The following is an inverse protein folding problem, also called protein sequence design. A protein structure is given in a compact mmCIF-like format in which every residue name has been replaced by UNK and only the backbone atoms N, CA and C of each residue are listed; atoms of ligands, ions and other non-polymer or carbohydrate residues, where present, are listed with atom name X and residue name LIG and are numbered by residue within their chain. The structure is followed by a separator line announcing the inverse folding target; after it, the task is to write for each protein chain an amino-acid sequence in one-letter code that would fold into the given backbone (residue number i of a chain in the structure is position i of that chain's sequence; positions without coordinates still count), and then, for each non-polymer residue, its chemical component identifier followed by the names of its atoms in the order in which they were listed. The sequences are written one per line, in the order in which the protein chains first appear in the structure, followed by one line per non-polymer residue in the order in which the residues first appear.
data_IF_027280910948
#
_entry.id   IF_027280910948
#
_cell.length_a   1.000
_cell.length_b   1.000
_cell.length_c   1.000
_cell.angle_alpha   90.00
_cell.angle_beta   90.00
_cell.angle_gamma   90.00
#
_symmetry.space_group_name_H-M   'P 1'
#
loop_
_entity.id
_entity.type
_entity.pdbx_description
1 polymer ?
#
# COMPACT_ATOMS: atom_id res chain seq x y z
N UNK A 1 -28.59 -11.89 -15.57
CA UNK A 1 -27.52 -11.56 -15.09
C UNK A 1 -26.16 -11.94 -14.87
N UNK A 2 -25.61 -12.23 -16.08
CA UNK A 2 -24.44 -12.79 -15.66
C UNK A 2 -23.44 -12.54 -14.72
N UNK A 3 -23.07 -13.65 -13.53
CA UNK A 3 -22.31 -13.37 -12.55
C UNK A 3 -21.11 -13.52 -13.33
N UNK A 4 -19.90 -12.60 -12.96
CA UNK A 4 -18.68 -12.31 -13.22
C UNK A 4 -17.92 -13.52 -12.77
N UNK A 5 -17.29 -14.21 -13.89
CA UNK A 5 -16.29 -15.08 -13.35
C UNK A 5 -14.97 -14.96 -12.28
N UNK A 6 -15.00 -15.02 -11.70
CA UNK A 6 -14.00 -14.54 -10.32
C UNK A 6 -12.66 -15.44 -11.84
N UNK A 7 -11.42 -14.44 -11.25
CA UNK A 7 -10.25 -14.38 -12.85
C UNK A 7 -8.80 -14.65 -11.99
N UNK A 8 -8.31 -15.86 -11.15
CA UNK A 8 -6.94 -15.73 -11.23
C UNK A 8 -5.77 -15.00 -12.56
N UNK A 9 -4.99 -14.08 -11.53
CA UNK A 9 -4.05 -13.21 -11.82
C UNK A 9 -2.94 -13.92 -11.27
N UNK A 10 -1.54 -14.00 -12.56
CA UNK A 10 -0.72 -14.77 -12.28
C UNK A 10 0.47 -13.39 -12.01
N UNK A 11 1.39 -13.82 -11.28
CA UNK A 11 2.48 -12.50 -10.92
C UNK A 11 3.11 -11.89 -11.96
N UNK A 12 3.45 -13.42 -12.81
CA UNK A 12 4.36 -13.66 -14.10
C UNK A 12 3.65 -12.62 -15.49
N UNK A 13 2.44 -12.57 -15.19
CA UNK A 13 1.65 -11.47 -16.35
C UNK A 13 1.50 -10.53 -15.50
N UNK A 14 1.99 -10.12 -14.64
CA UNK A 14 2.02 -8.67 -14.46
C UNK A 14 2.93 -7.94 -14.42
N UNK A 15 3.07 -6.26 -15.38
CA UNK A 15 3.57 -5.81 -15.85
C UNK A 15 4.01 -5.01 -14.38
N UNK A 16 5.61 -5.01 -14.68
CA UNK A 16 6.57 -4.40 -13.31
C UNK A 16 6.66 -2.79 -13.60
N UNK A 17 6.04 -2.66 -12.45
CA UNK A 17 6.45 -0.88 -12.64
C UNK A 17 7.37 -0.45 -11.63
N UNK A 18 8.71 -0.15 -11.96
CA UNK A 18 9.96 0.04 -11.55
C UNK A 18 9.68 1.98 -11.49
N UNK A 19 9.06 3.27 -11.59
CA UNK A 19 9.67 4.01 -11.96
C UNK A 19 9.43 5.10 -10.42
N UNK A 20 9.15 4.05 -9.33
CA UNK A 20 9.83 4.66 -7.67
C UNK A 20 10.51 3.90 -7.23
N UNK A 21 11.50 3.02 -7.68
CA UNK A 21 12.23 2.30 -7.49
C UNK A 21 11.22 0.79 -7.36
N UNK A 22 12.20 -0.21 -6.76
CA UNK A 22 11.35 -1.83 -6.58
C UNK A 22 11.00 -1.91 -7.79
N UNK A 23 10.19 -3.37 -7.96
CA UNK A 23 9.80 -3.95 -8.52
C UNK A 23 8.01 -3.92 -8.17
N UNK A 24 7.11 -2.92 -8.61
CA UNK A 24 5.77 -3.16 -7.97
C UNK A 24 4.73 -3.42 -9.38
N UNK A 25 3.86 -4.78 -8.85
CA UNK A 25 2.86 -5.12 -9.63
C UNK A 25 1.37 -5.09 -9.03
N UNK A 26 1.07 -4.40 -9.54
CA UNK A 26 -0.73 -4.24 -9.38
C UNK A 26 -1.33 -5.36 -9.94
N UNK A 27 -1.68 -6.26 -9.19
CA UNK A 27 -2.27 -7.72 -9.79
C UNK A 27 -3.65 -7.57 -9.73
N UNK A 28 -4.48 -7.21 -9.13
CA UNK A 28 -5.93 -7.54 -8.72
C UNK A 28 -6.52 -5.56 -8.80
N UNK A 29 -6.55 -5.56 -10.04
CA UNK A 29 -7.03 -3.83 -10.21
C UNK A 29 -8.50 -3.36 -10.52
N UNK A 30 -9.21 -2.26 -10.74
CA UNK A 30 -10.29 -2.05 -11.70
C UNK A 30 -10.03 -2.73 -12.92
N UNK A 31 -8.94 -2.57 -13.50
CA UNK A 31 -8.41 -2.97 -14.87
C UNK A 31 -8.06 -4.44 -15.19
N UNK A 32 -7.93 -4.91 -14.37
CA UNK A 32 -7.60 -7.23 -14.36
C UNK A 32 -8.52 -7.35 -13.87
N UNK A 33 -9.30 -6.73 -12.94
CA UNK A 33 -10.68 -8.01 -12.19
C UNK A 33 -11.84 -7.54 -11.80
N UNK A 34 -11.91 -6.12 -12.48
CA UNK A 34 -12.94 -5.46 -12.25
C UNK A 34 -13.45 -4.47 -11.00
N UNK A 35 -12.30 -4.50 -9.89
CA UNK A 35 -12.36 -4.08 -8.71
C UNK A 35 -13.15 -2.83 -8.63
N UNK A 36 -13.95 -2.73 -7.90
CA UNK A 36 -14.61 -1.26 -7.47
C UNK A 36 -13.67 -0.53 -5.65
N UNK A 37 -13.71 -1.15 -5.16
CA UNK A 37 -13.41 -0.98 -3.46
C UNK A 37 -11.97 -0.85 -3.32
N UNK A 38 -11.24 -1.02 -4.06
CA UNK A 38 -9.53 -1.12 -3.88
C UNK A 38 -8.90 -2.10 -4.71
N UNK A 39 -7.51 -1.80 -4.57
CA UNK A 39 -6.65 -2.59 -5.69
C UNK A 39 -5.59 -3.35 -4.73
N UNK A 40 -4.96 -4.84 -5.29
CA UNK A 40 -3.92 -5.05 -4.34
C UNK A 40 -2.43 -5.64 -5.04
N UNK A 41 -1.26 -5.48 -5.12
CA UNK A 41 -0.51 -6.42 -5.66
C UNK A 41 0.39 -6.81 -4.54
N UNK A 42 1.80 -6.61 -5.44
CA UNK A 42 3.19 -7.54 -4.68
C UNK A 42 4.23 -6.63 -4.96
N UNK A 43 4.98 -5.88 -3.73
CA UNK A 43 6.26 -5.79 -4.52
C UNK A 43 7.65 -6.29 -3.68
N UNK A 44 8.59 -5.92 -4.78
CA UNK A 44 9.62 -6.86 -4.68
C UNK A 44 10.81 -6.09 -4.25
N UNK A 45 11.53 -5.90 -3.68
CA UNK A 45 12.39 -4.64 -3.12
C UNK A 45 14.17 -5.38 -3.35
N UNK A 46 14.71 -5.37 -3.75
CA UNK A 46 16.08 -5.79 -3.58
C UNK A 46 17.03 -5.09 -2.36
N UNK A 47 18.28 -6.07 -2.04
CA UNK A 47 19.29 -5.83 -0.99
C UNK A 47 19.77 -4.07 -1.97
N UNK A 48 19.67 -2.83 -1.20
CA UNK A 48 19.80 -1.63 -0.91
C UNK A 48 19.49 -1.04 -1.81
N UNK A 49 18.13 -1.51 -2.15
CA UNK A 49 17.06 -0.77 -2.92
C UNK A 49 15.59 -0.31 -2.24
N UNK A 50 15.07 0.48 -2.33
CA UNK A 50 13.76 1.46 -1.93
C UNK A 50 12.58 1.32 -2.93
N UNK A 51 11.50 1.26 -2.41
CA UNK A 51 10.29 2.52 -2.73
C UNK A 51 9.97 3.72 -2.09
N UNK A 52 10.33 4.82 -3.55
CA UNK A 52 10.71 6.12 -3.04
C UNK A 52 9.31 6.80 -2.46
N UNK A 53 10.06 7.87 -1.02
CA UNK A 53 8.61 8.37 -0.34
C UNK A 53 7.19 8.80 -1.36
N UNK A 54 6.31 8.28 -1.03
CA UNK A 54 4.76 9.09 -1.70
C UNK A 54 3.83 9.17 -0.56
N UNK A 55 2.27 9.24 -0.96
CA UNK A 55 1.95 9.22 -0.22
C UNK A 55 0.27 9.37 -1.21
N UNK A 56 -0.93 8.65 -0.70
CA UNK A 56 -2.31 8.38 -0.84
C UNK A 56 -3.22 9.28 -0.72
N UNK A 57 -3.51 10.18 -1.16
CA UNK A 57 -4.34 11.16 -0.98
C UNK A 57 -5.89 10.51 -0.48
N UNK A 58 -6.43 9.46 -1.45
CA UNK A 58 -7.95 8.96 -1.00
C UNK A 58 -7.56 7.48 -0.77
N UNK A 59 -6.69 6.83 -0.30
CA UNK A 59 -6.55 5.27 0.19
C UNK A 59 -5.62 5.12 1.63
N UNK A 60 -6.47 4.15 2.55
CA UNK A 60 -5.46 3.81 3.38
C UNK A 60 -4.42 2.13 2.95
N UNK A 61 -3.10 2.23 2.68
CA UNK A 61 -2.41 1.44 2.33
C UNK A 61 -2.62 0.38 3.94
N UNK A 62 -2.64 -0.68 2.96
CA UNK A 62 -2.25 -2.23 4.40
C UNK A 62 -1.60 -3.23 3.82
N UNK A 63 -0.48 -2.99 4.42
CA UNK A 63 0.67 -4.01 3.68
C UNK A 63 1.12 -5.22 4.80
N UNK A 64 1.40 -6.33 3.92
CA UNK A 64 1.71 -7.69 4.91
C UNK A 64 3.06 -7.83 4.35
N UNK A 65 3.88 -8.35 5.13
CA UNK A 65 5.34 -8.99 5.21
C UNK A 65 5.83 -10.18 4.65
N UNK A 66 6.02 -10.45 3.13
CA UNK A 66 6.03 -12.18 3.10
C UNK A 66 7.77 -12.58 3.64
N UNK A 67 8.60 -11.31 3.30
CA UNK A 67 10.18 -12.23 3.04
C UNK A 67 10.78 -11.05 3.75
N UNK A 68 11.88 -11.13 3.86
CA UNK A 68 13.38 -10.03 3.48
C UNK A 68 12.82 -8.99 4.86
N UNK A 69 13.71 -8.42 5.65
CA UNK A 69 14.26 -6.98 6.46
C UNK A 69 14.02 -6.00 5.79
N UNK A 70 12.80 -5.06 6.15
CA UNK A 70 12.24 -4.04 5.56
C UNK A 70 12.45 -2.72 6.93
N UNK A 71 12.70 -1.52 6.46
CA UNK A 71 12.45 -0.39 7.37
C UNK A 71 11.60 0.69 6.16
N UNK A 72 10.29 0.68 7.20
CA UNK A 72 9.28 1.83 6.78
C UNK A 72 9.80 3.18 7.43
N UNK A 73 10.10 4.32 6.37
CA UNK A 73 10.16 5.56 7.19
C UNK A 73 8.38 6.27 7.07
N UNK A 74 8.03 6.48 8.36
CA UNK A 74 6.51 6.96 8.25
C UNK A 74 6.91 8.84 8.69
N UNK A 75 6.45 9.09 7.99
CA UNK A 75 6.38 11.04 8.19
C UNK A 75 8.23 11.21 8.37
N UNK A 76 8.57 9.89 7.56
CA UNK A 76 10.44 10.79 8.13
C UNK A 76 10.64 9.73 8.99
N UNK A 77 9.88 8.92 9.78
CA UNK A 77 10.56 8.51 11.39
C UNK A 77 10.84 6.98 10.49
N UNK A 78 11.94 6.07 10.82
CA UNK A 78 11.92 4.76 10.36
C UNK A 78 11.13 3.73 11.83
N UNK A 79 10.89 3.09 11.22
CA UNK A 79 10.07 1.69 11.85
C UNK A 79 10.76 0.73 10.92
N UNK A 80 11.67 -0.68 11.68
CA UNK A 80 11.59 -2.31 11.29
C UNK A 80 9.88 -2.54 11.38
N UNK A 81 10.43 -3.29 10.05
CA UNK A 81 9.11 -4.24 9.28
C UNK A 81 9.80 -5.28 9.27
N UNK A 82 9.08 -6.01 9.74
CA UNK A 82 9.76 -7.75 9.65
C UNK A 82 8.79 -8.83 8.98
N UNK A 83 9.50 -10.00 8.36
CA UNK A 83 8.38 -10.80 8.10
C UNK A 83 7.39 -11.45 9.19
N UNK A 84 6.03 -11.34 8.70
CA UNK A 84 4.53 -11.65 9.18
C UNK A 84 4.57 -10.93 9.90
N UNK A 85 4.26 -9.61 9.57
CA UNK A 85 4.06 -8.18 9.97
C UNK A 85 3.51 -7.25 9.37
N UNK A 86 2.01 -6.41 9.81
CA UNK A 86 0.89 -6.06 8.98
C UNK A 86 1.45 -4.54 9.32
N UNK A 87 1.19 -3.49 8.35
CA UNK A 87 0.94 -2.45 9.04
C UNK A 87 -0.55 -2.01 8.06
N UNK A 88 -0.82 -0.52 8.24
CA UNK A 88 -1.90 0.22 7.65
C UNK A 88 -1.33 1.30 7.68
N UNK A 89 -0.82 2.05 6.59
CA UNK A 89 -0.78 3.49 6.48
C UNK A 89 -2.01 4.39 6.20
N UNK A 90 -2.11 5.30 7.18
CA UNK A 90 -3.41 5.86 6.42
C UNK A 90 -2.92 7.08 5.39
N UNK A 91 -4.31 7.24 4.50
CA UNK A 91 -4.53 8.64 3.84
C UNK A 91 -3.69 9.65 4.43
N UNK A 92 -2.94 10.04 3.49
CA UNK A 92 -1.70 11.26 3.70
C UNK A 92 -0.58 11.17 4.47
N UNK A 93 -0.12 10.10 4.75
CA UNK A 93 0.93 9.75 5.41
C UNK A 93 1.71 9.39 4.67
N UNK A 94 3.05 9.97 4.15
CA UNK A 94 4.22 9.94 4.00
C UNK A 94 4.91 8.64 4.00
N UNK A 95 5.14 7.92 3.23
CA UNK A 95 5.85 6.65 3.58
C UNK A 95 7.37 6.28 2.11
N UNK A 96 8.26 5.46 3.36
CA UNK A 96 9.16 4.92 1.85
C UNK A 96 9.33 3.84 2.64
N UNK A 97 9.43 2.52 1.62
CA UNK A 97 10.35 1.39 2.42
C UNK A 97 11.49 1.00 1.66
N UNK A 98 12.44 0.79 2.38
CA UNK A 98 13.63 0.18 2.07
C UNK A 98 14.02 -0.91 2.59
N UNK A 99 14.79 -1.66 1.68
CA UNK A 99 15.64 -3.06 2.21
C UNK A 99 16.66 -3.32 3.01
N UNK A 100 16.70 -2.99 4.31
CA UNK A 100 17.73 -3.28 5.03
C UNK A 100 18.98 -4.40 5.00
N UNK A 101 18.35 -5.49 4.85
CA UNK A 101 18.67 -6.81 4.53
C UNK A 101 19.94 -7.10 3.47
N UNK A 102 19.96 -8.98 3.58
CA UNK A 102 20.81 -8.67 2.47
C UNK A 102 20.17 -9.81 1.47
N UNK A 103 18.71 -9.89 1.49
CA UNK A 103 17.73 -10.64 0.39
C UNK A 103 16.93 -9.98 0.19
N UNK A 104 15.96 -10.30 -1.27
CA UNK A 104 15.06 -9.93 -1.45
C UNK A 104 14.01 -9.80 -0.87
N UNK A 105 13.29 -8.79 -0.56
CA UNK A 105 12.16 -8.47 0.90
C UNK A 105 10.87 -8.56 -0.59
N UNK A 106 9.73 -9.01 0.23
CA UNK A 106 8.09 -9.13 -0.56
C UNK A 106 7.32 -8.47 0.25
N UNK A 107 6.43 -7.82 -0.28
CA UNK A 107 5.32 -6.99 0.19
C UNK A 107 4.44 -7.39 -0.69
N UNK A 108 2.79 -7.75 0.29
CA UNK A 108 1.40 -7.32 -0.39
C UNK A 108 1.46 -6.66 0.03
N UNK A 109 0.72 -5.29 -0.99
CA UNK A 109 -0.10 -4.13 -0.51
C UNK A 109 -1.46 -4.21 -1.25
N UNK A 110 -2.15 -3.62 0.01
CA UNK A 110 -3.76 -3.12 -0.76
C UNK A 110 -3.97 -1.44 0.02
N UNK A 111 -4.46 -1.01 -1.48
CA UNK A 111 -5.33 0.05 -1.59
C UNK A 111 -6.63 0.38 -1.46
N UNK A 112 -7.31 1.02 -0.52
CA UNK A 112 -8.35 0.88 -0.71
C UNK A 112 -9.03 2.54 0.08
N UNK A 113 -9.90 3.15 0.03
CA UNK A 113 -11.06 2.96 -0.92
C UNK A 113 -10.11 3.58 -2.27
N UNK A 114 -10.71 3.29 -3.29
CA UNK A 114 -10.08 3.73 -4.69
C UNK A 114 -10.05 5.38 -5.14
N UNK A 115 -8.97 5.90 -5.06
CA UNK A 115 -9.12 7.41 -5.65
C UNK A 115 -10.36 7.56 -7.13
N UNK A 116 -10.46 8.75 -7.89
CA UNK A 116 -11.68 8.75 -8.52
C UNK A 116 -10.85 8.63 -9.97
N UNK A 117 -9.79 8.33 -10.05
CA UNK A 117 -8.25 8.19 -10.98
C UNK A 117 -7.36 7.46 -10.54
N UNK A 118 -6.38 6.82 -11.66
CA UNK A 118 -5.37 6.31 -11.03
C UNK A 118 -3.83 7.33 -10.70
N UNK A 119 -4.40 8.05 -11.49
CA UNK A 119 -3.36 9.11 -11.48
C UNK A 119 -3.27 10.25 -10.46
N UNK A 120 -4.60 10.37 -9.70
CA UNK A 120 -4.54 10.78 -8.36
C UNK A 120 -4.54 10.37 -7.24
N UNK A 121 -4.51 8.73 -7.10
CA UNK A 121 -4.17 8.01 -6.02
C UNK A 121 -2.80 8.19 -5.29
N UNK A 122 -2.30 8.25 -6.17
CA UNK A 122 -0.15 8.45 -5.50
C UNK A 122 0.33 9.63 -6.06
N UNK A 123 1.05 10.19 -4.84
CA UNK A 123 2.20 11.57 -4.34
C UNK A 123 3.16 11.41 -4.20
N UNK A 124 4.28 11.61 -5.22
CA UNK A 124 5.60 11.26 -5.20
C UNK A 124 6.28 12.71 -4.54
N UNK A 125 6.85 12.59 -3.35
CA UNK A 125 7.79 13.02 -2.35
C UNK A 125 8.82 13.25 -2.19
N UNK A 126 9.22 11.92 -2.72
CA UNK A 126 11.07 11.65 -3.07
C UNK A 126 11.76 12.89 -3.33
N UNK A 127 12.57 13.03 -2.46
CA UNK A 127 13.86 14.44 -3.02
C UNK A 127 12.66 15.95 -2.66
N UNK A 128 11.71 16.02 -2.56
CA UNK A 128 11.08 17.16 -2.32
C UNK A 128 11.19 17.44 -0.70
N UNK A 129 11.83 18.73 -0.29
CA UNK A 129 11.31 19.57 0.99
C UNK A 129 10.11 19.41 1.15
N UNK A 130 9.58 18.70 2.08
CA UNK A 130 7.94 18.12 2.14
C UNK A 130 7.21 19.37 2.29
N UNK A 131 6.53 19.16 0.70
CA UNK A 131 5.00 19.75 0.49
C UNK A 131 3.82 19.33 1.88
N UNK A 132 4.26 20.72 2.45
CA UNK A 132 3.18 20.16 3.91
C UNK A 132 1.93 19.75 3.15
N UNK A 133 1.53 18.71 4.17
CA UNK A 133 0.49 17.94 3.67
C UNK A 133 -0.96 19.28 4.25
N UNK A 134 -1.87 19.62 3.43
CA UNK A 134 -2.79 20.82 3.45
C UNK A 134 -3.09 20.18 5.18
N UNK A 135 -3.15 21.52 6.24
CA UNK A 135 -3.28 21.10 7.62
C UNK A 135 -4.77 20.60 7.31
N UNK A 136 -6.13 20.91 6.75
CA UNK A 136 -6.97 20.45 7.01
C UNK A 136 -7.44 18.89 6.52
N UNK A 137 -6.22 18.46 5.79
CA UNK A 137 -6.05 16.97 5.35
C UNK A 137 -6.16 15.39 6.43
N UNK A 138 -5.18 16.00 7.23
CA UNK A 138 -4.94 15.60 8.96
C UNK A 138 -6.02 15.07 9.72
N UNK A 139 -7.21 15.48 9.52
CA UNK A 139 -8.48 15.84 10.76
C UNK A 139 -9.43 15.31 10.06
N UNK A 140 -9.32 14.16 9.17
CA UNK A 140 -10.56 13.24 8.78
C UNK A 140 -10.45 12.46 10.16
N UNK A 141 -11.46 12.86 10.81
CA UNK A 141 -11.64 11.98 12.25
C UNK A 141 -12.03 10.40 11.54
N UNK A 142 -11.26 9.72 12.65
CA UNK A 142 -11.69 8.11 12.09
C UNK A 142 -12.54 7.94 12.32
N UNK A 143 -13.63 7.16 11.34
CA UNK A 143 -14.42 6.90 11.20
C UNK A 143 -14.88 5.88 12.36
N UNK A 144 -15.90 5.96 13.31
CA UNK A 144 -15.97 5.25 14.80
C UNK A 144 -16.34 3.92 14.29
N UNK A 145 -15.80 3.09 14.60
CA UNK A 145 -15.83 1.39 14.28
C UNK A 145 -16.64 1.01 15.08
N UNK A 146 -18.06 1.10 15.31
CA UNK A 146 -18.92 0.68 15.91
C UNK A 146 -19.29 -0.73 15.55
N UNK A 147 -17.99 -1.63 16.12
CA UNK A 147 -18.79 -3.42 16.26
C UNK A 147 -18.45 -3.23 17.43
N UNK A 148 -19.51 -3.10 18.24
CA UNK A 148 -19.70 -4.01 19.98
C UNK A 148 -20.04 -5.60 19.13
N UNK A 149 -19.15 -6.67 19.89
CA UNK A 149 -19.06 -7.60 19.92
C UNK A 149 -20.47 -8.35 20.19
N UNK A 150 -21.24 -9.08 19.31
CA UNK A 150 -22.88 -9.76 19.23
C UNK A 150 -22.45 -10.90 20.41
N UNK A 151 -22.70 -10.93 21.38
CA UNK A 151 -23.06 -11.82 22.65
C UNK A 151 -23.64 -12.64 21.94
N UNK A 152 -22.96 -13.88 21.96
CA UNK A 152 -23.42 -15.02 22.07
C UNK A 152 -23.86 -16.00 23.21
N UNK A 153 -25.42 -15.59 23.55
CA UNK A 153 -25.72 -16.21 24.66
C UNK A 153 -26.20 -17.60 24.45
N UNK A 154 -25.55 -18.60 25.54
CA UNK A 154 -25.71 -19.91 25.52
C UNK A 154 -27.08 -20.10 25.55
#
# INVERSE_FOLDING_TARGET
MIKPRPRIVDLSETEPNTKRGGDLRAMLTPATVGSTSGFMGVALVQPGDRIGEHYHPYSEEFVYVVCGDLEVDLDGEPHPLKPEQGLMIPAYMRHRFRNVGDTEARIVFHLGPLAPRPQLGHVDTEGTEAAAVPAGAREAEPAEAAAEPAEVRS
#
